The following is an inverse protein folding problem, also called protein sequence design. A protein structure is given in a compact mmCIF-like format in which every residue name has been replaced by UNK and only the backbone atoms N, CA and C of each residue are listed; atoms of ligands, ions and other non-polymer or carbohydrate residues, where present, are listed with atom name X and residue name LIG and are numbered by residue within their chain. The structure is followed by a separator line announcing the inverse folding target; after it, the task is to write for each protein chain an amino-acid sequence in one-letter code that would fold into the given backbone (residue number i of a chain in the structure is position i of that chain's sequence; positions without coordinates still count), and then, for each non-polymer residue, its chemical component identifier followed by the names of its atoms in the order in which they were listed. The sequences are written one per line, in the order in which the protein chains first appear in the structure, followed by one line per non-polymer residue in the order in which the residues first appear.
data_IF_924247166526
#
_entry.id   IF_924247166526
#
_cell.length_a   1.000
_cell.length_b   1.000
_cell.length_c   1.000
_cell.angle_alpha   90.00
_cell.angle_beta   90.00
_cell.angle_gamma   90.00
#
_symmetry.space_group_name_H-M   'P 1'
#
loop_
_entity.id
_entity.type
_entity.pdbx_description
1 polymer ?
#
# COMPACT_ATOMS: atom_id res chain seq x y z
N UNK A 1 -4.39 3.77 -35.90
CA UNK A 1 -4.30 2.50 -35.22
C UNK A 1 -4.31 3.53 -32.95
N UNK A 2 -4.90 2.51 -32.60
CA UNK A 2 -4.81 3.73 -31.20
C UNK A 2 -3.47 3.65 -30.48
N UNK A 3 -3.09 4.74 -29.98
CA UNK A 3 -1.80 5.34 -29.31
C UNK A 3 -2.19 4.82 -27.94
N UNK A 4 -1.23 4.09 -27.47
CA UNK A 4 -1.34 3.01 -26.04
C UNK A 4 -0.49 3.83 -25.07
N UNK A 5 -1.32 4.71 -24.10
CA UNK A 5 -0.35 5.33 -23.69
C UNK A 5 -0.42 4.90 -21.98
N UNK A 6 0.57 4.92 -20.98
CA UNK A 6 1.22 4.50 -19.88
C UNK A 6 1.36 5.40 -19.42
N UNK A 7 1.08 5.53 -17.88
CA UNK A 7 1.40 6.23 -16.86
C UNK A 7 2.01 5.47 -15.90
N UNK A 8 3.20 5.88 -15.22
CA UNK A 8 3.53 5.51 -13.93
C UNK A 8 2.68 5.55 -13.15
N UNK A 9 2.52 4.26 -12.25
CA UNK A 9 1.26 4.03 -11.36
C UNK A 9 1.55 3.48 -10.06
N UNK A 10 1.08 3.96 -9.00
CA UNK A 10 0.93 3.34 -7.25
C UNK A 10 0.04 2.60 -7.55
N UNK A 11 0.05 1.84 -7.03
CA UNK A 11 -1.37 1.03 -6.53
C UNK A 11 -1.00 0.73 -4.50
N UNK A 12 -1.90 1.32 -4.16
CA UNK A 12 -2.08 1.13 -2.18
C UNK A 12 -3.01 0.22 -1.97
N UNK A 13 -2.76 -0.58 -1.11
CA UNK A 13 -3.17 -1.87 -0.73
C UNK A 13 -3.44 -0.81 1.31
N UNK A 14 -4.95 -1.41 1.26
CA UNK A 14 -5.51 -0.25 2.65
C UNK A 14 -5.90 -1.72 3.17
N UNK A 15 -5.35 -2.04 4.47
CA UNK A 15 -5.97 -3.73 5.09
C UNK A 15 -5.48 -4.49 4.79
N UNK A 16 -6.77 -5.90 4.80
CA UNK A 16 -5.99 -6.98 4.95
C UNK A 16 -7.47 -7.38 3.09
N UNK A 17 -8.26 -6.90 2.68
CA UNK A 17 -8.83 -6.53 1.75
C UNK A 17 -8.09 -5.93 0.96
N UNK A 18 -7.49 -4.99 0.73
CA UNK A 18 -6.15 -3.76 0.21
C UNK A 18 -4.84 -4.68 -0.34
N UNK A 19 -4.53 -5.65 0.49
CA UNK A 19 -3.53 -6.36 0.09
C UNK A 19 -3.54 -7.64 0.00
N UNK A 20 -4.77 -8.16 -0.40
CA UNK A 20 -5.53 -9.21 -0.87
C UNK A 20 -5.43 -9.02 -2.68
N UNK A 21 -6.34 -7.41 -2.95
CA UNK A 21 -6.16 -6.93 -4.59
C UNK A 21 -4.87 -6.83 -4.66
N UNK A 22 -3.63 -6.13 -4.13
CA UNK A 22 -2.91 -5.94 -4.47
C UNK A 22 -1.89 -7.06 -4.90
N UNK A 23 -1.80 -8.38 -3.95
CA UNK A 23 -1.52 -9.66 -4.41
C UNK A 23 -1.93 -10.02 -5.22
N UNK A 24 -2.92 -10.52 -5.52
CA UNK A 24 -3.87 -11.22 -7.07
C UNK A 24 -3.40 -10.07 -8.21
N UNK A 25 -3.35 -8.85 -8.03
CA UNK A 25 -2.85 -8.06 -9.55
C UNK A 25 -1.58 -8.25 -9.32
N UNK A 26 -0.65 -8.31 -8.43
CA UNK A 26 1.00 -8.88 -8.77
C UNK A 26 0.78 -10.18 -9.25
N UNK A 27 0.16 -11.21 -8.92
CA UNK A 27 -0.09 -12.52 -9.69
C UNK A 27 -0.25 -12.40 -10.78
N UNK A 28 -1.29 -11.71 -11.17
CA UNK A 28 -1.70 -11.70 -12.56
C UNK A 28 -0.21 -11.12 -13.46
N UNK A 29 0.09 -10.10 -13.12
CA UNK A 29 1.40 -9.74 -14.09
C UNK A 29 2.52 -10.66 -14.17
N UNK A 30 2.40 -11.03 -13.26
CA UNK A 30 3.43 -12.54 -13.10
C UNK A 30 3.50 -13.34 -14.37
N UNK A 31 2.22 -13.86 -14.31
CA UNK A 31 1.62 -14.76 -14.81
C UNK A 31 1.04 -15.01 -16.40
N UNK A 32 1.09 -13.30 -16.32
CA UNK A 32 1.11 -12.54 -17.85
C UNK A 32 2.08 -12.09 -18.24
N UNK A 33 3.06 -11.86 -17.61
CA UNK A 33 4.10 -10.77 -18.43
C UNK A 33 6.04 -11.48 -17.75
N UNK A 34 5.71 -12.26 -17.03
CA UNK A 34 6.74 -12.90 -16.12
C UNK A 34 7.39 -12.20 -15.24
N UNK A 35 7.17 -11.12 -15.09
CA UNK A 35 7.40 -9.72 -14.18
C UNK A 35 6.52 -8.42 -14.03
N UNK A 36 6.51 -8.11 -12.71
CA UNK A 36 5.54 -6.72 -12.77
C UNK A 36 6.36 -5.62 -13.35
N UNK A 37 5.44 -4.75 -14.67
CA UNK A 37 6.14 -3.79 -15.17
C UNK A 37 6.90 -2.68 -14.14
N UNK A 38 7.96 -2.45 -14.72
CA UNK A 38 8.87 -1.25 -13.51
C UNK A 38 7.74 0.11 -13.55
N UNK A 39 6.84 0.49 -14.18
CA UNK A 39 6.06 1.67 -14.43
C UNK A 39 5.38 1.39 -12.92
N UNK A 40 4.84 -0.02 -12.82
CA UNK A 40 3.98 -0.43 -11.98
C UNK A 40 4.94 -0.52 -10.42
N UNK A 41 4.26 0.12 -9.50
CA UNK A 41 4.74 -0.04 -7.73
C UNK A 41 3.47 -0.57 -6.61
N UNK A 42 3.54 -0.91 -5.93
CA UNK A 42 2.79 -1.70 -5.52
C UNK A 42 3.16 -0.92 -3.59
N UNK A 43 2.16 -0.67 -2.97
CA UNK A 43 2.64 -0.55 -1.48
C UNK A 43 0.96 -1.17 -0.88
N UNK A 44 1.23 -1.74 0.52
CA UNK A 44 0.32 -1.92 1.57
C UNK A 44 0.53 -1.61 2.56
N UNK A 45 -0.47 -1.20 3.28
CA UNK A 45 -1.19 -0.39 4.77
C UNK A 45 -1.86 -1.40 5.64
N UNK A 46 -1.34 -2.10 6.86
CA UNK A 46 -1.67 -3.17 7.46
C UNK A 46 -1.43 -3.29 8.41
N UNK A 47 -2.20 -3.34 9.59
CA UNK A 47 -2.19 -3.72 11.16
C UNK A 47 -1.74 -4.79 11.70
N UNK A 48 -1.62 -5.82 10.37
CA UNK A 48 -1.00 -7.39 10.29
C UNK A 48 -0.08 -7.74 9.59
N UNK A 49 1.02 -8.76 10.26
CA UNK A 49 2.34 -8.84 9.30
C UNK A 49 1.95 -8.98 8.02
N UNK A 50 2.65 -9.04 7.40
CA UNK A 50 2.88 -10.05 5.96
C UNK A 50 3.30 -11.59 5.42
N UNK A 51 2.54 -11.87 6.09
CA UNK A 51 2.63 -13.76 6.08
C UNK A 51 1.98 -13.97 5.06
N UNK A 52 1.00 -13.28 4.72
CA UNK A 52 0.08 -13.91 3.40
C UNK A 52 0.72 -13.91 1.88
N UNK A 53 0.95 -15.39 1.55
CA UNK A 53 0.87 -15.32 -0.07
C UNK A 53 -0.32 -15.92 -0.93
N UNK A 54 -0.46 -15.43 -1.47
CA UNK A 54 -1.51 -16.08 -2.80
C UNK A 54 -0.62 -16.86 -4.22
N UNK A 55 -1.46 -18.32 -3.82
CA UNK A 55 -1.00 -19.06 -5.27
C UNK A 55 -1.53 -18.60 -6.66
N UNK A 56 -0.25 -18.23 -7.69
CA UNK A 56 -0.81 -17.96 -8.84
C UNK A 56 -1.24 -19.37 -9.52
N UNK A 57 -1.61 -18.97 -10.64
CA UNK A 57 -2.55 -19.84 -11.47
C UNK A 57 -1.46 -20.96 -12.19
N UNK A 58 -0.28 -20.53 -12.52
CA UNK A 58 1.08 -21.52 -12.38
C UNK A 58 1.49 -22.36 -11.55
N UNK A 59 1.08 -21.71 -10.12
CA UNK A 59 1.63 -22.64 -8.60
C UNK A 59 2.67 -21.97 -8.02
N UNK A 60 2.84 -20.73 -8.40
CA UNK A 60 4.45 -20.02 -7.84
C UNK A 60 3.72 -19.19 -6.95
N UNK A 61 4.48 -19.04 -5.45
CA UNK A 61 3.88 -18.33 -4.32
C UNK A 61 4.47 -17.01 -4.71
N UNK A 62 3.29 -16.03 -4.80
CA UNK A 62 3.33 -14.52 -4.99
C UNK A 62 3.59 -13.89 -2.96
N UNK A 63 4.07 -12.78 -3.10
CA UNK A 63 4.50 -12.40 -1.80
C UNK A 63 4.53 -10.70 -2.06
N UNK A 64 4.22 -9.89 -0.81
CA UNK A 64 4.87 -8.71 -0.91
C UNK A 64 6.31 -8.81 -0.31
N UNK A 65 7.41 -7.92 -1.07
CA UNK A 65 8.74 -7.68 -0.57
C UNK A 65 8.51 -6.41 0.45
N UNK A 66 9.49 -6.13 1.44
CA UNK A 66 9.62 -5.90 2.74
C UNK A 66 9.67 -3.94 1.61
N UNK A 67 9.58 -3.81 0.91
CA UNK A 67 9.53 -2.03 0.18
C UNK A 67 7.99 -1.96 -0.51
N UNK A 68 7.21 -3.09 -0.48
CA UNK A 68 5.57 -3.17 -1.03
C UNK A 68 4.46 -3.24 0.40
N UNK A 69 5.18 -3.46 1.58
CA UNK A 69 4.91 -3.47 2.89
C UNK A 69 4.95 -2.39 3.95
N UNK A 70 3.88 -1.55 4.02
CA UNK A 70 4.40 -0.73 5.30
C UNK A 70 3.65 -1.34 7.00
N UNK A 71 4.41 -2.12 7.58
CA UNK A 71 3.57 -2.61 8.96
C UNK A 71 3.05 -1.39 9.57
N UNK A 72 1.83 -1.49 10.09
CA UNK A 72 0.84 -0.32 10.89
C UNK A 72 0.70 -1.34 12.44
N UNK A 73 0.86 -2.52 13.00
CA UNK A 73 0.72 -2.70 13.96
C UNK A 73 2.38 -2.54 14.80
N UNK A 74 2.25 -3.70 16.36
CA UNK A 74 2.79 -3.72 17.17
C UNK A 74 3.09 -2.43 18.31
N UNK A 75 1.82 -1.96 18.29
CA UNK A 75 1.11 -0.60 18.79
C UNK A 75 0.40 -0.63 20.82
N UNK A 76 1.04 -0.10 21.23
CA UNK A 76 0.18 -0.09 22.69
C UNK A 76 -1.02 0.98 22.53
N UNK A 77 -1.98 0.27 21.90
CA UNK A 77 -3.14 1.39 21.93
C UNK A 77 -4.50 2.21 23.26
N UNK A 78 -3.69 0.90 24.49
CA UNK A 78 -4.43 1.66 25.41
C UNK A 78 -3.50 2.81 26.18
N UNK A 79 -2.01 2.74 26.13
CA UNK A 79 -1.52 4.32 26.52
C UNK A 79 -1.87 5.30 25.60
N UNK A 80 -1.66 5.14 24.27
CA UNK A 80 -2.21 6.19 23.14
C UNK A 80 -3.77 6.36 23.99
N UNK A 81 -4.41 6.15 24.00
CA UNK A 81 -5.49 6.32 24.39
C UNK A 81 -6.10 6.95 25.67
N UNK A 82 -5.29 6.54 26.85
CA UNK A 82 -5.25 7.29 27.78
C UNK A 82 -4.34 8.23 28.15
N UNK A 83 -3.81 8.16 26.71
CA UNK A 83 -2.77 9.91 26.97
C UNK A 83 -3.40 10.96 25.77
N UNK A 84 -4.48 10.87 24.95
CA UNK A 84 -5.12 11.11 23.97
C UNK A 84 -4.90 12.73 24.27
N UNK A 85 -4.80 13.35 25.47
CA UNK A 85 -4.63 14.60 25.65
C UNK A 85 -3.20 15.25 25.12
N UNK A 86 -2.36 14.47 24.66
CA UNK A 86 -1.03 14.91 24.17
C UNK A 86 -1.16 14.33 22.78
N UNK A 87 -2.36 14.20 22.26
CA UNK A 87 -2.99 13.58 20.75
C UNK A 87 -3.61 14.10 20.21
N UNK A 88 -3.57 16.36 20.25
CA UNK A 88 -4.95 16.34 20.29
C UNK A 88 -5.69 15.72 18.27
N UNK A 89 -4.91 15.87 17.79
CA UNK A 89 -5.38 15.11 16.21
C UNK A 89 -6.36 13.78 16.00
N UNK A 90 -5.60 13.54 17.36
CA UNK A 90 -6.44 11.61 17.61
C UNK A 90 -7.14 12.03 18.31
N UNK A 91 -7.11 12.59 19.28
CA UNK A 91 -8.23 13.14 20.01
C UNK A 91 -9.49 13.88 19.67
N UNK A 92 -9.84 14.43 18.71
CA UNK A 92 -10.70 15.27 17.97
C UNK A 92 -11.78 13.80 17.31
N UNK A 93 -11.31 12.56 17.04
CA UNK A 93 -12.02 11.87 16.20
C UNK A 93 -12.32 10.37 16.79
N UNK A 94 -10.99 10.39 17.68
CA UNK A 94 -11.00 8.83 18.46
C UNK A 94 -12.35 8.23 19.20
N UNK A 95 -13.08 7.18 19.26
CA UNK A 95 -13.91 7.12 19.72
C UNK A 95 -13.57 6.77 21.38
N UNK A 96 -14.08 7.48 22.10
CA UNK A 96 -13.24 7.48 23.64
C UNK A 96 -14.39 6.52 24.60
N UNK A 97 -14.94 5.75 23.70
CA UNK A 97 -15.40 4.38 24.39
C UNK A 97 -14.68 3.13 24.18
N UNK A 98 -13.59 3.13 23.08
CA UNK A 98 -13.24 2.34 22.49
C UNK A 98 -11.89 1.84 23.75
N UNK A 99 -11.12 0.51 23.96
CA UNK A 99 -10.24 0.36 24.05
C UNK A 99 -9.43 -1.16 23.63
N UNK A 100 -8.91 -0.51 22.71
CA UNK A 100 -8.27 -1.31 21.41
C UNK A 100 -7.25 -2.27 22.29
N UNK A 101 -6.59 -1.98 23.31
CA UNK A 101 -5.50 -2.97 23.55
C UNK A 101 -4.14 -2.74 23.00
N UNK A 102 -3.34 -4.08 22.76
CA UNK A 102 -2.62 -3.91 22.04
C UNK A 102 -2.60 -4.47 20.45
N UNK A 103 -2.38 -3.41 19.39
CA UNK A 103 -2.85 -3.67 17.99
C UNK A 103 -1.51 -4.89 17.46
N UNK A 104 -1.64 -6.20 17.48
CA UNK A 104 -0.40 -6.94 17.00
C UNK A 104 -0.71 -7.67 16.09
N UNK A 105 -2.61 -8.17 16.55
CA UNK A 105 -3.03 -9.41 15.42
C UNK A 105 -4.26 -8.30 14.72
N UNK A 106 -3.61 -7.58 14.11
CA UNK A 106 -4.57 -6.27 13.51
C UNK A 106 -5.85 -5.50 14.30
N UNK A 107 -6.37 -4.89 13.22
CA UNK A 107 -7.75 -3.97 13.81
C UNK A 107 -9.01 -4.70 14.18
N UNK A 108 -8.78 -5.89 13.99
CA UNK A 108 -10.02 -5.97 14.48
C UNK A 108 -11.69 -6.15 13.73
N UNK A 109 -11.55 -5.36 12.49
CA UNK A 109 -12.45 -4.83 11.63
C UNK A 109 -12.60 -3.13 12.44
N UNK A 110 -12.67 -3.22 13.19
CA UNK A 110 -12.92 -1.53 13.93
C UNK A 110 -11.67 -0.63 13.34
N UNK A 111 -12.60 0.53 12.37
CA UNK A 111 -11.74 1.26 11.47
C UNK A 111 -11.28 2.15 12.28
N UNK A 112 -11.63 2.81 13.65
CA UNK A 112 -11.09 3.44 14.41
C UNK A 112 -10.09 2.99 14.97
N UNK A 113 -9.82 1.80 15.30
CA UNK A 113 -8.11 1.37 15.24
C UNK A 113 -7.33 1.43 14.21
N UNK A 114 -7.87 0.94 13.01
CA UNK A 114 -7.06 1.05 11.90
C UNK A 114 -6.63 1.89 11.73
N UNK A 115 -7.33 3.20 11.96
CA UNK A 115 -7.18 4.90 11.45
C UNK A 115 -6.21 5.35 12.36
N UNK A 116 -6.22 4.75 14.13
CA UNK A 116 -5.47 5.06 15.37
C UNK A 116 -3.95 4.40 14.69
N UNK A 117 -3.62 3.21 14.18
CA UNK A 117 -2.37 2.69 13.87
C UNK A 117 -1.87 3.23 12.91
N UNK A 118 -2.64 3.85 11.71
CA UNK A 118 -2.18 4.85 10.81
C UNK A 118 -1.91 6.40 10.90
N UNK A 119 -2.27 6.79 11.93
CA UNK A 119 -2.13 8.24 12.07
C UNK A 119 -1.02 8.17 13.34
N UNK A 120 -0.69 7.15 13.80
CA UNK A 120 0.57 6.63 14.91
C UNK A 120 1.84 6.67 14.19
N UNK A 121 1.66 5.69 12.79
CA UNK A 121 2.80 5.52 12.08
C UNK A 121 3.03 6.75 10.53
N UNK A 122 2.14 7.90 10.99
CA UNK A 122 2.37 8.67 9.79
C UNK A 122 3.65 8.98 9.11
N UNK A 123 4.75 9.44 10.28
CA UNK A 123 5.71 9.65 9.83
C UNK A 123 6.43 8.53 8.45
N UNK A 124 6.39 6.96 9.38
CA UNK A 124 6.98 6.24 8.27
C UNK A 124 6.14 5.77 7.42
N UNK A 125 4.34 6.32 7.43
CA UNK A 125 3.80 6.20 5.75
C UNK A 125 3.87 6.83 4.98
N UNK A 126 4.22 8.15 5.29
CA UNK A 126 4.66 9.20 4.28
C UNK A 126 5.98 9.18 3.74
N UNK A 127 7.29 8.46 4.42
CA UNK A 127 8.26 8.12 4.20
C UNK A 127 8.13 6.94 3.31
N UNK A 128 7.20 5.72 3.33
CA UNK A 128 7.25 5.02 2.51
C UNK A 128 6.26 5.07 0.95
N UNK A 129 5.26 6.44 1.00
CA UNK A 129 4.73 7.32 -0.05
C UNK A 129 6.11 7.66 -1.05
N UNK A 130 6.53 8.74 -0.42
CA UNK A 130 7.53 9.03 -0.28
C UNK A 130 8.50 8.46 -1.62
N UNK A 131 8.89 7.30 -0.76
CA UNK A 131 10.08 6.25 -1.51
C UNK A 131 9.36 5.93 -3.12
N UNK A 132 8.03 5.18 -2.61
CA UNK A 132 7.36 4.83 -3.84
C UNK A 132 7.01 5.99 -5.22
N UNK A 133 6.70 7.14 -4.86
CA UNK A 133 6.41 8.00 -5.77
C UNK A 133 8.09 8.26 -6.42
N UNK A 134 9.04 8.82 -5.17
CA UNK A 134 10.37 9.02 -5.79
C UNK A 134 11.26 8.12 -7.35
N UNK A 135 10.47 6.48 -6.39
CA UNK A 135 11.26 5.50 -8.02
C UNK A 135 10.51 5.74 -8.61
N UNK A 136 9.01 5.89 -8.92
CA UNK A 136 8.11 5.67 -10.18
C UNK A 136 8.70 7.20 -10.99
N UNK A 137 8.79 8.43 -10.35
CA UNK A 137 9.26 9.76 -11.20
C UNK A 137 10.41 8.89 -11.40
N UNK A 138 11.47 8.76 -11.21
CA UNK A 138 12.88 8.26 -11.67
C UNK A 138 12.58 7.54 -12.72
N UNK A 139 11.81 6.70 -12.83
CA UNK A 139 11.45 5.60 -14.47
C UNK A 139 10.83 6.38 -15.23
N UNK A 140 9.75 7.96 -14.93
CA UNK A 140 9.28 8.29 -15.70
C UNK A 140 10.14 9.60 -16.30
N UNK A 141 11.27 9.81 -15.96
CA UNK A 141 12.41 10.86 -16.64
C UNK A 141 13.22 10.10 -17.89
N UNK A 142 13.37 8.24 -17.86
CA UNK A 142 13.78 7.51 -18.52
C UNK A 142 12.61 7.47 -20.09
N UNK A 143 13.36 8.22 -20.75
CA UNK A 143 12.42 7.76 -22.28
C UNK A 143 12.42 6.38 -22.82
N UNK A 144 11.27 6.24 -22.33
CA UNK A 144 10.83 4.48 -22.60
C UNK A 144 11.27 4.45 -24.29
N UNK A 145 11.92 4.22 -24.93
CA UNK A 145 12.00 4.12 -26.31
C UNK A 145 12.16 2.61 -26.38
N UNK A 146 10.42 2.25 -26.96
CA UNK A 146 10.36 1.09 -27.61
C UNK A 146 9.59 1.27 -28.52
N UNK A 147 10.48 0.27 -29.63
CA UNK A 147 10.11 0.30 -31.30
C UNK A 147 8.88 0.67 -32.30
N UNK A 148 9.40 0.90 -33.41
CA UNK A 148 7.83 1.99 -33.79
C UNK A 148 6.49 1.30 -33.40
N UNK A 149 5.54 1.77 -32.76
CA UNK A 149 4.20 2.01 -32.32
C UNK A 149 3.59 3.01 -31.32
N UNK A 150 4.86 3.87 -31.25
CA UNK A 150 4.93 4.62 -30.53
C UNK A 150 3.60 4.47 -29.27
N UNK A 151 4.36 4.07 -28.07
CA UNK A 151 3.51 4.69 -26.16
C UNK A 151 4.10 5.45 -26.01
N UNK A 152 3.36 6.54 -25.65
CA UNK A 152 3.55 8.03 -25.29
C UNK A 152 3.24 7.70 -23.77
N UNK A 153 4.07 8.34 -23.22
CA UNK A 153 4.32 8.30 -21.69
C UNK A 153 3.33 9.70 -21.18
N UNK A 154 1.97 9.39 -20.86
CA UNK A 154 1.39 11.00 -20.19
C UNK A 154 2.56 11.52 -18.67
N UNK A 155 2.47 12.41 -18.73
CA UNK A 155 3.07 13.38 -17.66
C UNK A 155 2.11 13.01 -16.76
N UNK A 156 2.98 12.66 -15.28
CA UNK A 156 2.32 12.79 -14.01
C UNK A 156 2.13 11.25 -13.41
N UNK A 157 1.52 10.99 -12.29
CA UNK A 157 1.83 9.71 -11.47
C UNK A 157 -0.31 9.15 -11.25
N UNK A 158 -0.32 7.95 -11.64
CA UNK A 158 -1.61 7.38 -11.48
C UNK A 158 -1.65 6.87 -9.93
N UNK A 159 -2.30 7.36 -9.12
CA UNK A 159 -2.76 6.45 -7.70
C UNK A 159 -3.81 6.16 -7.59
N UNK A 160 -3.52 4.80 -7.47
CA UNK A 160 -4.88 3.80 -6.89
C UNK A 160 -5.13 3.65 -5.47
N UNK A 161 -6.00 4.15 -4.84
CA UNK A 161 -6.39 3.15 -3.29
C UNK A 161 -7.71 1.97 -3.46
N UNK A 162 -7.01 1.37 -2.78
CA UNK A 162 -7.87 0.27 -2.90
C UNK A 162 -8.21 -0.63 -1.18
N UNK A 163 -9.37 -0.35 -1.11
CA UNK A 163 -9.90 -0.96 0.76
C UNK A 163 -11.00 -1.25 0.59
N UNK A 164 -11.51 -2.28 1.46
CA UNK A 164 -13.25 -1.97 1.70
C UNK A 164 -13.69 -1.63 2.78
#
# INVERSE_FOLDING_TARGET
MAEIQFRPTLVIGLGGTGKEVVLLLKARFLENLGQVPEILRFLVLDTTLATEEVQGDLGERVYLSPIEFQYLGNIDANDIVENLHKFPFIAEWFPKILRPGVIDRGAAMVRAIGRLALFWRVQEVVGALDAAIRNLMALANIPLTLQPGALTQEQGISIFIVSS
#
